data_IF_045077623643
#
_entry.id   IF_045077623643
#
_cell.length_a   1.000
_cell.length_b   1.000
_cell.length_c   1.000
_cell.angle_alpha   90.00
_cell.angle_beta   90.00
_cell.angle_gamma   90.00
#
_symmetry.space_group_name_H-M   'P 1'
#
loop_
_entity.id
_entity.type
_entity.pdbx_description
1 polymer ?
#
# COMPACT_ATOMS: atom_id res chain seq x y z
N UNK A 1 -9.73 23.95 -13.24
CA UNK A 1 -9.02 22.78 -14.25
C UNK A 1 -8.00 22.65 -12.96
N UNK A 2 -7.86 23.90 -12.24
CA UNK A 2 -6.57 23.08 -10.70
C UNK A 2 -7.01 22.27 -9.46
N UNK A 3 -8.03 22.27 -9.26
CA UNK A 3 -8.83 21.30 -8.55
C UNK A 3 -8.90 19.92 -8.80
N UNK A 4 -9.29 19.71 -10.53
CA UNK A 4 -9.14 18.34 -10.89
C UNK A 4 -7.97 17.48 -11.57
N UNK A 5 -7.15 18.80 -11.11
CA UNK A 5 -5.69 17.63 -11.35
C UNK A 5 -4.76 17.24 -10.30
N UNK A 6 -5.18 18.20 -9.18
CA UNK A 6 -4.45 18.10 -8.01
C UNK A 6 -4.63 16.38 -7.72
N UNK A 7 -5.60 15.66 -7.28
CA UNK A 7 -5.11 14.61 -7.23
C UNK A 7 -4.43 13.50 -8.29
N UNK A 8 -3.82 13.77 -9.25
CA UNK A 8 -3.18 13.05 -9.88
C UNK A 8 -1.30 13.52 -9.45
N UNK A 9 -1.17 14.95 -8.78
CA UNK A 9 -0.49 15.47 -8.23
C UNK A 9 -0.18 14.56 -6.88
N UNK A 10 -1.18 14.24 -6.19
CA UNK A 10 -0.99 13.81 -4.61
C UNK A 10 -0.76 12.13 -4.78
N UNK A 11 -1.42 11.38 -6.48
CA UNK A 11 -1.01 10.44 -6.78
C UNK A 11 0.59 9.93 -6.76
N UNK A 12 1.24 11.13 -7.86
CA UNK A 12 2.48 10.67 -8.02
C UNK A 12 2.84 11.05 -7.14
N UNK A 13 3.02 12.00 -5.85
CA UNK A 13 3.94 12.26 -4.89
C UNK A 13 3.48 10.76 -3.69
N UNK A 14 2.35 10.00 -3.99
CA UNK A 14 2.31 8.78 -2.96
C UNK A 14 2.99 7.82 -3.85
N UNK A 15 3.26 8.24 -5.21
CA UNK A 15 4.44 6.60 -5.08
C UNK A 15 5.37 6.80 -5.14
N UNK A 16 6.09 8.45 -4.87
CA UNK A 16 7.26 8.33 -4.42
C UNK A 16 7.84 8.57 -3.16
N UNK A 17 6.50 8.46 -2.07
CA UNK A 17 6.43 8.50 -0.68
C UNK A 17 6.77 10.06 -0.40
N UNK A 18 6.66 11.00 -1.05
CA UNK A 18 6.84 12.12 -0.89
C UNK A 18 5.34 12.45 0.19
N UNK A 19 5.40 12.54 1.65
CA UNK A 19 3.84 12.43 1.94
C UNK A 19 3.90 13.24 2.54
N UNK A 20 5.30 14.86 2.83
CA UNK A 20 4.97 16.02 3.19
C UNK A 20 4.31 16.87 1.87
N UNK A 21 4.36 16.76 0.96
CA UNK A 21 3.94 17.12 -0.33
C UNK A 21 2.37 16.84 -0.37
N UNK A 22 2.07 15.62 -0.28
CA UNK A 22 0.66 14.73 -0.20
C UNK A 22 -0.02 15.87 0.99
N UNK A 23 0.36 16.11 2.33
CA UNK A 23 0.00 16.47 3.33
C UNK A 23 -0.73 18.48 2.65
N UNK A 24 0.25 19.23 2.16
CA UNK A 24 0.29 20.37 1.71
C UNK A 24 -1.08 20.45 0.27
N UNK A 25 -0.49 19.45 -0.95
CA UNK A 25 -1.43 19.23 -2.13
C UNK A 25 -2.87 18.78 -1.28
N UNK A 26 -3.12 17.88 -0.57
CA UNK A 26 -4.56 17.46 -0.27
C UNK A 26 -5.12 18.87 0.93
N UNK A 27 -4.50 19.30 1.78
CA UNK A 27 -5.00 20.42 2.95
C UNK A 27 -5.80 21.93 1.40
N UNK A 28 -4.89 21.72 0.17
CA UNK A 28 -4.92 23.45 -1.13
C UNK A 28 -5.87 22.57 -1.43
N UNK A 29 -6.47 20.98 -1.70
CA UNK A 29 -7.76 20.23 -2.47
C UNK A 29 -9.37 20.70 -1.43
N UNK A 30 -9.12 20.57 -0.28
CA UNK A 30 -9.98 20.94 1.05
C UNK A 30 -10.45 22.16 0.65
N UNK A 31 -9.66 23.39 0.58
CA UNK A 31 -9.66 24.41 0.68
C UNK A 31 -10.23 24.62 -0.79
N UNK A 32 -9.74 24.41 -1.35
CA UNK A 32 -10.29 24.66 -2.82
C UNK A 32 -11.66 24.01 -2.93
N UNK A 33 -12.08 22.83 -2.66
CA UNK A 33 -13.40 21.94 -2.63
C UNK A 33 -14.47 22.75 -1.81
N UNK A 34 -14.23 23.97 -0.82
CA UNK A 34 -15.29 24.55 -0.20
C UNK A 34 -16.13 23.47 0.62
N UNK A 35 -16.21 22.21 0.93
CA UNK A 35 -16.91 21.15 1.45
C UNK A 35 -17.92 20.45 0.01
N UNK A 36 -18.28 21.29 -0.98
CA UNK A 36 -18.53 20.17 -2.29
C UNK A 36 -18.21 19.03 -2.26
N UNK A 37 -18.32 17.96 -2.26
CA UNK A 37 -17.81 16.76 -2.17
C UNK A 37 -17.68 16.53 -3.90
N UNK A 38 -18.37 17.19 -4.78
CA UNK A 38 -18.29 16.84 -6.33
C UNK A 38 -17.81 17.57 -7.45
N UNK A 39 -17.10 19.00 -6.71
CA UNK A 39 -16.61 20.54 -7.30
C UNK A 39 -15.29 19.70 -7.78
N UNK A 40 -14.85 20.32 -9.10
CA UNK A 40 -13.87 20.19 -9.67
C UNK A 40 -13.72 18.41 -10.17
N UNK A 41 -14.94 17.83 -10.05
CA UNK A 41 -14.37 16.39 -10.38
C UNK A 41 -14.55 15.87 -11.74
N UNK A 42 -13.46 15.53 -12.41
CA UNK A 42 -13.18 14.62 -14.24
C UNK A 42 -12.70 14.11 -13.97
N UNK A 43 -11.29 13.36 -13.10
CA UNK A 43 -10.37 12.40 -13.19
C UNK A 43 -11.53 11.65 -11.97
N UNK A 44 -10.92 12.00 -11.08
CA UNK A 44 -11.93 11.57 -9.88
C UNK A 44 -12.80 12.53 -9.84
N UNK A 45 -14.63 11.92 -9.39
CA UNK A 45 -15.66 12.00 -9.31
C UNK A 45 -15.67 12.83 -7.94
N UNK A 46 -15.10 12.84 -7.09
CA UNK A 46 -14.90 13.55 -6.09
C UNK A 46 -13.43 13.96 -5.64
N UNK A 47 -12.46 14.71 -6.05
CA UNK A 47 -11.38 15.86 -5.60
C UNK A 47 -11.04 15.48 -3.77
N UNK A 48 -12.06 15.77 -3.27
CA UNK A 48 -12.09 16.09 -1.80
C UNK A 48 -12.02 15.02 -1.18
N UNK A 49 -12.91 13.90 -1.22
CA UNK A 49 -12.89 12.91 -0.62
C UNK A 49 -11.47 11.93 -0.94
N UNK A 50 -10.84 11.88 -2.15
CA UNK A 50 -9.68 11.45 -2.25
C UNK A 50 -9.09 12.18 -1.44
N UNK A 51 -9.24 13.50 -1.47
CA UNK A 51 -7.78 14.19 -0.51
C UNK A 51 -8.00 14.51 1.24
N UNK A 52 -9.15 13.90 1.28
CA UNK A 52 -9.22 13.88 2.38
C UNK A 52 -9.13 12.29 3.32
N UNK A 53 -9.14 11.28 2.09
CA UNK A 53 -8.39 10.07 2.62
C UNK A 53 -6.75 10.21 2.95
N UNK A 54 -6.36 10.79 1.82
CA UNK A 54 -4.72 10.90 1.69
C UNK A 54 -3.60 11.55 2.58
N UNK A 55 -4.64 12.67 2.87
CA UNK A 55 -3.69 13.74 3.73
C UNK A 55 -3.85 12.93 5.34
N UNK A 56 -4.57 11.63 6.25
CA UNK A 56 -4.47 11.13 7.55
C UNK A 56 -3.05 10.31 7.31
N UNK A 57 -3.78 9.52 6.04
CA UNK A 57 -2.24 8.63 5.55
C UNK A 57 -0.97 9.13 5.45
N UNK A 58 -0.44 10.41 5.21
CA UNK A 58 0.29 11.49 4.98
C UNK A 58 0.17 11.86 6.50
N UNK A 59 0.05 12.19 6.97
CA UNK A 59 0.09 12.26 8.67
C UNK A 59 0.47 10.86 9.76
N UNK A 60 -0.38 9.75 9.33
CA UNK A 60 0.12 8.70 9.60
C UNK A 60 1.75 8.38 9.64
N UNK A 61 2.62 8.46 8.37
CA UNK A 61 3.02 8.43 7.47
C UNK A 61 4.63 9.43 8.54
N UNK A 62 3.89 10.35 8.62
CA UNK A 62 4.99 11.75 9.43
C UNK A 62 4.79 11.37 10.81
N UNK A 63 4.26 11.00 11.22
CA UNK A 63 4.25 10.58 13.14
C UNK A 63 3.08 11.80 13.09
N UNK A 64 2.77 12.16 12.59
CA UNK A 64 1.51 14.03 12.83
C UNK A 64 0.05 12.80 13.47
N UNK A 65 0.25 13.72 14.71
CA UNK A 65 -1.18 13.05 15.37
C UNK A 65 -2.44 13.22 15.67
N UNK A 66 -3.74 12.77 15.24
CA UNK A 66 -5.12 12.84 15.03
C UNK A 66 -5.76 12.16 13.60
N UNK A 67 -4.42 11.57 12.85
CA UNK A 67 -4.98 10.73 12.04
C UNK A 67 -5.64 9.63 11.44
N UNK A 68 -5.71 8.87 12.83
CA UNK A 68 -7.25 7.62 12.66
C UNK A 68 -8.61 7.73 12.78
N UNK A 69 -9.51 9.09 13.55
CA UNK A 69 -10.20 9.58 12.95
C UNK A 69 -10.32 10.36 11.79
N UNK A 70 -9.29 11.30 11.24
CA UNK A 70 -9.54 11.53 9.98
C UNK A 70 -9.78 10.32 9.04
N UNK A 71 -9.10 9.58 9.31
CA UNK A 71 -8.97 8.62 7.74
C UNK A 71 -10.57 7.89 8.16
N UNK A 72 -10.95 7.63 9.53
CA UNK A 72 -12.15 6.78 9.40
C UNK A 72 -13.24 7.18 9.12
N UNK A 73 -13.36 8.80 9.18
CA UNK A 73 -14.45 9.79 8.05
C UNK A 73 -14.25 9.45 6.43
N UNK A 74 -13.02 9.98 6.59
CA UNK A 74 -12.88 9.81 4.77
C UNK A 74 -13.55 8.55 4.34
N UNK A 75 -13.18 7.28 4.93
CA UNK A 75 -13.38 5.61 4.45
C UNK A 75 -15.35 5.88 4.51
N UNK A 76 -15.89 6.71 4.98
CA UNK A 76 -17.31 6.58 5.67
C UNK A 76 -17.74 7.21 4.46
N UNK A 77 -17.64 8.51 4.18
CA UNK A 77 -17.99 9.84 3.31
C UNK A 77 -17.49 8.92 2.22
N UNK A 78 -16.71 7.93 1.36
CA UNK A 78 -16.06 7.30 0.16
C UNK A 78 -17.72 6.76 0.10
N UNK A 79 -18.46 6.18 0.53
CA UNK A 79 -19.70 5.56 0.01
C UNK A 79 -20.83 6.21 -0.65
N UNK A 80 -20.52 7.54 -0.47
CA UNK A 80 -21.43 8.56 -0.96
C UNK A 80 -21.22 9.24 -2.35
N UNK A 81 -19.68 8.97 -2.98
CA UNK A 81 -18.85 9.55 -4.03
C UNK A 81 -19.00 8.35 -5.30
N UNK A 82 -18.58 8.79 -6.38
CA UNK A 82 -18.92 8.36 -7.53
C UNK A 82 -17.93 6.61 -7.46
N UNK A 83 -17.99 6.09 -7.82
CA UNK A 83 -17.38 4.38 -7.30
C UNK A 83 -15.50 4.57 -7.72
N UNK A 84 -14.89 5.79 -8.64
CA UNK A 84 -13.51 5.61 -9.22
C UNK A 84 -13.06 6.29 -7.54
N UNK A 85 -13.56 7.14 -7.13
CA UNK A 85 -13.28 7.97 -6.13
C UNK A 85 -13.92 6.86 -4.50
N UNK A 86 -14.20 6.01 -4.45
CA UNK A 86 -14.95 5.40 -3.62
C UNK A 86 -13.55 4.26 -3.55
N UNK A 87 -13.33 3.97 -5.00
CA UNK A 87 -12.53 2.26 -4.59
C UNK A 87 -10.70 2.89 -4.27
N UNK A 88 -10.63 4.19 -4.87
CA UNK A 88 -9.41 4.76 -4.78
C UNK A 88 -9.22 4.92 -3.12
N UNK A 89 -9.90 5.34 -2.54
CA UNK A 89 -10.15 5.48 -0.73
C UNK A 89 -10.02 4.22 -0.14
N UNK A 90 -10.90 3.35 -0.27
CA UNK A 90 -10.84 1.93 -0.05
C UNK A 90 -9.29 1.06 -0.24
N UNK A 91 -8.74 1.79 -1.42
CA UNK A 91 -7.39 0.87 -1.83
C UNK A 91 -6.55 1.72 -0.96
N UNK A 92 -6.47 3.16 -0.95
CA UNK A 92 -5.37 3.78 -0.48
C UNK A 92 -5.30 3.66 0.71
N UNK A 93 -6.79 3.64 1.53
CA UNK A 93 -6.64 3.67 3.21
C UNK A 93 -5.97 1.99 3.87
N UNK A 94 -7.00 0.99 3.32
CA UNK A 94 -7.29 -0.26 3.59
C UNK A 94 -5.18 -1.42 3.01
N UNK A 95 -5.06 -0.75 2.39
CA UNK A 95 -3.64 -1.40 1.53
C UNK A 95 -2.21 -0.85 2.44
N UNK A 96 -2.37 0.64 2.28
CA UNK A 96 -1.57 1.38 3.34
C UNK A 96 -1.52 0.59 5.19
N UNK A 97 -3.30 0.46 5.69
CA UNK A 97 -3.21 -0.28 6.75
C UNK A 97 -2.30 -1.40 6.87
N UNK A 98 -3.07 -2.32 5.84
CA UNK A 98 -2.99 -3.81 6.14
C UNK A 98 -1.42 -3.91 5.71
N UNK A 99 -0.64 -3.36 4.98
CA UNK A 99 0.57 -3.37 4.86
C UNK A 99 1.42 -3.35 5.20
N UNK A 100 1.70 -1.79 6.27
CA UNK A 100 1.91 -1.16 7.17
C UNK A 100 2.06 -1.81 8.77
N UNK A 101 0.92 -2.92 8.66
CA UNK A 101 0.73 -3.00 10.30
C UNK A 101 -0.14 -2.58 10.99
N UNK A 102 -0.67 -1.38 10.53
CA UNK A 102 -1.68 -0.39 10.71
C UNK A 102 -3.03 -0.50 11.52
N UNK A 103 -3.45 -1.79 10.56
CA UNK A 103 -4.51 -2.65 10.90
C UNK A 103 -4.69 -3.82 10.71
N UNK A 104 -4.69 -4.70 11.08
CA UNK A 104 -5.29 -6.30 10.95
C UNK A 104 -6.88 -6.18 10.39
N UNK A 105 -7.04 -6.68 9.16
CA UNK A 105 -8.36 -7.21 8.70
C UNK A 105 -9.34 -7.94 9.60
N UNK A 106 -10.13 -7.59 9.24
CA UNK A 106 -11.32 -8.26 9.96
C UNK A 106 -12.76 -8.14 8.96
N UNK A 107 -13.33 -8.83 9.36
CA UNK A 107 -14.71 -9.62 8.30
C UNK A 107 -15.75 -8.08 7.59
N UNK A 108 -15.58 -7.78 8.82
CA UNK A 108 -15.87 -6.20 8.43
C UNK A 108 -15.34 -5.10 7.37
N UNK A 109 -13.70 -5.21 6.98
CA UNK A 109 -13.06 -5.02 6.08
C UNK A 109 -13.44 -5.56 5.04
N UNK A 110 -13.15 -7.17 5.11
CA UNK A 110 -13.68 -7.91 3.67
C UNK A 110 -14.97 -7.69 3.19
N UNK A 111 -15.48 -7.55 4.33
CA UNK A 111 -17.47 -7.53 3.28
C UNK A 111 -17.14 -6.39 2.94
N UNK A 112 -16.31 -5.03 3.39
CA UNK A 112 -16.81 -3.39 2.68
C UNK A 112 -15.38 -3.48 1.62
N UNK A 113 -14.52 -4.48 1.58
CA UNK A 113 -14.38 -4.41 0.35
C UNK A 113 -14.31 -5.10 -0.90
N UNK A 114 -14.92 -6.20 -0.45
CA UNK A 114 -16.41 -7.05 -1.42
C UNK A 114 -17.26 -5.96 -2.15
N UNK A 115 -17.86 -5.51 -1.37
CA UNK A 115 -19.34 -4.88 -1.79
C UNK A 115 -18.67 -3.53 -2.80
N UNK A 116 -17.75 -2.63 -2.19
CA UNK A 116 -16.57 -1.74 -3.34
C UNK A 116 -16.50 -2.76 -4.62
N UNK A 117 -15.77 -3.91 -4.46
CA UNK A 117 -15.36 -4.78 -5.81
C UNK A 117 -17.09 -4.82 -7.16
N UNK A 118 -17.76 -4.87 -6.22
CA UNK A 118 -19.25 -5.01 -6.83
C UNK A 118 -19.32 -4.01 -7.39
N UNK A 119 -19.43 -2.53 -6.66
CA UNK A 119 -19.78 -1.33 -7.32
C UNK A 119 -18.86 -1.15 -8.10
N UNK A 120 -17.30 -1.28 -8.31
CA UNK A 120 -16.21 -0.70 -9.29
C UNK A 120 -16.85 -1.90 -10.42
N UNK A 121 -17.36 -3.37 -10.84
CA UNK A 121 -17.62 -3.93 -11.43
C UNK A 121 -18.71 -3.39 -12.73
N UNK A 122 -19.40 -2.87 -12.15
CA UNK A 122 -20.54 -1.75 -12.91
C UNK A 122 -20.05 -0.94 -13.30
N UNK A 123 -19.44 -0.07 -13.09
CA UNK A 123 -18.70 1.02 -14.14
C UNK A 123 -17.79 0.79 -15.48
N UNK A 124 -17.54 -0.51 -15.71
CA UNK A 124 -16.63 -0.91 -16.53
C UNK A 124 -15.19 -0.33 -16.60
N UNK A 125 -15.02 0.43 -15.56
CA UNK A 125 -14.05 0.90 -15.39
C UNK A 125 -12.56 0.35 -14.77
N UNK A 126 -11.88 -0.40 -15.55
CA UNK A 126 -10.46 -1.18 -15.18
C UNK A 126 -9.78 -0.73 -14.02
N UNK A 127 -9.41 0.43 -14.08
CA UNK A 127 -8.40 0.79 -13.07
C UNK A 127 -9.34 0.92 -11.50
N UNK A 128 -10.60 1.32 -11.70
CA UNK A 128 -11.24 1.11 -10.39
C UNK A 128 -11.69 -0.08 -9.78
N UNK A 129 -12.07 -1.26 -10.91
CA UNK A 129 -12.11 -2.82 -10.19
C UNK A 129 -10.74 -3.36 -9.81
N UNK A 130 -9.62 -2.56 -10.37
CA UNK A 130 -7.81 -3.40 -10.16
C UNK A 130 -7.67 -2.89 -8.83
N UNK A 131 -8.05 -1.62 -8.50
CA UNK A 131 -7.91 -0.73 -7.21
C UNK A 131 -8.52 -1.64 -5.71
N UNK A 132 -10.11 -1.52 -6.21
CA UNK A 132 -10.80 -2.69 -5.49
C UNK A 132 -10.64 -3.64 -5.23
N UNK A 133 -10.06 -4.69 -6.35
CA UNK A 133 -10.11 -6.13 -5.79
C UNK A 133 -8.62 -6.20 -5.23
N UNK A 134 -7.67 -5.77 -5.28
CA UNK A 134 -6.32 -5.43 -4.79
C UNK A 134 -6.71 -5.06 -3.70
N UNK A 135 -7.55 -4.39 -3.15
CA UNK A 135 -7.86 -4.03 -1.35
C UNK A 135 -8.72 -5.31 -0.67
N UNK A 136 -9.52 -5.86 -1.71
CA UNK A 136 -10.30 -7.36 -1.41
C UNK A 136 -9.13 -8.52 -0.95
N UNK A 137 -7.99 -8.32 -2.10
CA UNK A 137 -7.48 -9.40 -2.32
C UNK A 137 -6.45 -9.60 -1.07
N UNK A 138 -5.84 -8.40 -0.35
CA UNK A 138 -5.23 -8.27 0.48
C UNK A 138 -5.91 -8.06 1.71
N UNK A 139 -7.28 -7.80 2.45
CA UNK A 139 -8.08 -7.81 3.18
C UNK A 139 -7.96 -9.43 3.88
N UNK A 140 -8.52 -10.15 2.57
CA UNK A 140 -8.51 -11.28 2.81
C UNK A 140 -7.54 -12.06 2.78
N UNK A 141 -6.35 -11.87 2.64
CA UNK A 141 -5.20 -12.53 2.98
C UNK A 141 -4.24 -12.23 3.76
N UNK A 142 -4.65 -10.89 4.65
CA UNK A 142 -4.27 -10.48 5.61
C UNK A 142 -5.31 -10.86 6.89
N UNK A 143 -6.44 -11.71 6.40
CA UNK A 143 -7.65 -11.87 7.40
C UNK A 143 -7.10 -13.43 8.30
N UNK A 144 -6.85 -13.09 9.24
CA UNK A 144 -6.09 -14.48 10.26
C UNK A 144 -7.53 -15.27 10.32
N UNK A 145 -8.52 -15.29 10.12
CA UNK A 145 -9.76 -15.71 10.00
C UNK A 145 -10.46 -16.54 8.44
N UNK A 146 -9.93 -16.10 7.68
CA UNK A 146 -10.31 -16.28 6.42
C UNK A 146 -9.42 -17.36 5.61
N UNK A 147 -10.29 -17.83 4.83
CA UNK A 147 -9.39 -18.95 3.86
C UNK A 147 -8.43 -18.26 2.73
N UNK A 148 -7.14 -18.08 2.83
CA UNK A 148 -6.48 -17.09 1.91
C UNK A 148 -6.12 -17.44 0.31
N UNK A 149 -6.99 -18.46 -0.08
CA UNK A 149 -7.29 -18.80 -1.50
C UNK A 149 -7.66 -17.88 -2.24
N UNK A 150 -8.96 -17.48 -2.02
CA UNK A 150 -9.66 -16.99 -2.74
C UNK A 150 -9.06 -15.52 -3.27
N UNK A 151 -8.22 -14.64 -1.91
CA UNK A 151 -7.38 -13.35 -1.94
C UNK A 151 -6.35 -13.68 -2.93
N UNK A 152 -5.75 -14.88 -2.73
CA UNK A 152 -4.07 -15.08 -4.14
C UNK A 152 -4.91 -15.65 -5.19
N UNK A 153 -5.85 -16.10 -5.36
CA UNK A 153 -6.36 -16.30 -6.62
C UNK A 153 -6.79 -15.09 -7.41
N UNK A 154 -6.86 -13.78 -6.37
CA UNK A 154 -7.67 -12.64 -6.78
C UNK A 154 -5.90 -11.63 -7.18
N UNK A 155 -5.30 -12.09 -6.08
CA UNK A 155 -3.95 -11.00 -6.35
C UNK A 155 -3.39 -12.18 -7.85
N UNK A 156 -3.35 -12.82 -7.94
CA UNK A 156 -2.69 -13.40 -9.62
C UNK A 156 -3.96 -12.87 -10.51
N UNK A 157 -4.84 -12.86 -10.59
CA UNK A 157 -5.75 -12.20 -11.85
C UNK A 157 -5.49 -10.23 -12.48
N UNK A 158 -4.87 -9.78 -10.42
CA UNK A 158 -4.87 -8.16 -10.39
C UNK A 158 -3.43 -8.33 -11.44
N UNK A 159 -2.27 -9.36 -10.84
CA UNK A 159 -1.08 -9.30 -11.36
C UNK A 159 -1.16 -9.57 -12.96
N UNK A 160 -2.11 -10.73 -13.42
CA UNK A 160 -2.09 -11.39 -14.82
C UNK A 160 -2.22 -9.60 -15.60
N UNK A 161 -3.07 -8.76 -15.21
CA UNK A 161 -3.72 -7.81 -16.12
C UNK A 161 -2.97 -6.41 -15.88
N UNK A 162 -2.37 -6.05 -14.73
CA UNK A 162 -1.40 -5.50 -14.68
C UNK A 162 -0.10 -5.61 -15.78
N UNK A 163 0.20 -6.60 -15.59
CA UNK A 163 1.23 -6.81 -16.44
C UNK A 163 1.20 -7.07 -17.94
N UNK A 164 0.20 -6.84 -18.53
CA UNK A 164 -0.13 -6.92 -20.19
C UNK A 164 -0.71 -5.49 -20.15
N UNK A 165 -0.94 -4.34 -19.38
CA UNK A 165 -1.04 -3.26 -19.76
C UNK A 165 -0.05 -2.13 -18.99
N UNK A 166 0.16 -1.27 -19.41
CA UNK A 166 1.21 0.06 -18.80
C UNK A 166 0.31 0.63 -17.84
N UNK A 167 -0.32 0.00 -16.88
CA UNK A 167 -0.14 0.50 -15.45
C UNK A 167 0.90 1.39 -14.56
N UNK A 168 1.03 2.52 -14.46
CA UNK A 168 1.36 2.95 -13.90
C UNK A 168 1.54 3.22 -12.11
N UNK A 169 0.66 2.41 -12.00
CA UNK A 169 0.97 2.29 -10.07
C UNK A 169 1.29 1.24 -10.02
N UNK A 170 2.76 1.35 -8.75
CA UNK A 170 3.17 0.11 -7.57
C UNK A 170 2.64 -0.69 -6.90
N UNK A 171 1.16 -1.74 -7.81
CA UNK A 171 0.91 -2.61 -7.23
C UNK A 171 1.73 -3.88 -7.31
N UNK A 172 2.64 -3.87 -8.30
CA UNK A 172 3.42 -5.36 -8.32
C UNK A 172 4.14 -5.39 -7.25
N UNK A 173 4.95 -4.52 -6.48
CA UNK A 173 5.60 -4.74 -5.28
C UNK A 173 4.82 -5.30 -3.88
N UNK A 174 3.62 -4.89 -4.00
CA UNK A 174 2.26 -5.61 -2.81
C UNK A 174 2.10 -6.86 -3.18
N UNK A 175 1.72 -7.35 -4.26
CA UNK A 175 1.64 -8.55 -5.22
C UNK A 175 2.33 -9.51 -4.86
N UNK A 176 3.70 -8.99 -5.52
CA UNK A 176 4.78 -10.05 -4.54
C UNK A 176 5.21 -10.33 -3.76
N UNK A 177 4.87 -9.47 -2.45
CA UNK A 177 5.33 -9.25 -1.11
C UNK A 177 4.67 -10.54 -0.55
N UNK A 178 3.13 -10.51 -0.97
CA UNK A 178 2.01 -11.19 -0.69
C UNK A 178 2.16 -12.60 -1.12
N UNK A 179 2.44 -12.92 -2.39
CA UNK A 179 2.95 -14.22 -3.17
C UNK A 179 4.06 -15.00 -2.36
N UNK A 180 5.00 -13.89 -2.32
CA UNK A 180 6.47 -14.50 -1.78
C UNK A 180 6.04 -15.24 -0.14
N UNK A 181 5.64 -14.41 0.45
CA UNK A 181 4.78 -14.80 2.06
C UNK A 181 4.05 -16.22 1.65
N UNK A 182 3.23 -16.08 1.43
CA UNK A 182 2.47 -17.60 1.22
C UNK A 182 3.04 -18.80 0.10
N UNK A 183 4.04 -18.17 -1.02
CA UNK A 183 5.17 -19.72 -1.55
C UNK A 183 5.89 -19.88 -0.11
N UNK A 184 6.43 -19.15 1.15
CA UNK A 184 7.23 -19.64 2.02
C UNK A 184 6.75 -20.54 3.19
N UNK A 185 4.85 -20.03 3.47
CA UNK A 185 4.24 -20.44 4.02
C UNK A 185 3.84 -21.96 3.85
N UNK A 186 3.89 -22.30 2.44
CA UNK A 186 3.37 -23.74 1.76
C UNK A 186 4.75 -24.67 1.62
N UNK A 187 6.12 -23.98 1.89
CA UNK A 187 7.37 -24.86 2.12
C UNK A 187 8.25 -24.38 1.07
N UNK A 188 7.82 -23.50 0.07
CA UNK A 188 8.88 -22.83 -1.42
C UNK A 188 9.67 -21.80 -0.90
N UNK A 189 10.34 -22.15 0.04
CA UNK A 189 10.98 -20.68 0.90
C UNK A 189 11.94 -20.09 -0.34
N UNK A 190 13.04 -21.17 -0.86
CA UNK A 190 13.87 -20.38 -1.52
C UNK A 190 13.23 -19.83 -2.84
N UNK A 191 11.92 -20.37 -3.30
CA UNK A 191 11.26 -19.72 -4.80
C UNK A 191 10.88 -18.18 -3.85
N UNK A 192 10.11 -18.26 -2.33
CA UNK A 192 9.88 -17.15 -2.48
C UNK A 192 11.23 -15.90 -1.77
N UNK A 193 12.33 -16.34 -1.81
CA UNK A 193 13.51 -15.57 -1.31
C UNK A 193 13.57 -15.33 -2.67
N UNK A 194 13.72 -15.86 -4.05
CA UNK A 194 14.32 -15.32 -5.32
C UNK A 194 12.69 -14.37 -5.74
N UNK A 195 11.89 -14.59 -5.49
CA UNK A 195 10.75 -13.89 -5.67
C UNK A 195 10.99 -11.98 -5.05
N UNK A 196 11.16 -12.46 -3.59
CA UNK A 196 11.28 -10.96 -3.25
C UNK A 196 12.68 -9.98 -3.49
N UNK A 197 13.50 -10.88 -3.95
CA UNK A 197 14.94 -10.22 -4.17
C UNK A 197 14.78 -9.40 -5.47
N UNK A 198 13.70 -10.29 -6.61
CA UNK A 198 13.53 -9.18 -8.00
C UNK A 198 12.96 -8.24 -7.56
N UNK A 199 11.80 -8.12 -6.66
CA UNK A 199 11.29 -6.97 -6.10
C UNK A 199 11.87 -6.21 -5.67
N UNK A 200 12.85 -6.47 -4.62
CA UNK A 200 13.92 -5.56 -4.05
C UNK A 200 14.99 -4.76 -5.13
N UNK A 201 15.45 -5.76 -5.97
CA UNK A 201 15.91 -5.23 -7.00
C UNK A 201 15.48 -4.31 -8.37
N UNK A 202 13.98 -4.73 -8.83
CA UNK A 202 13.34 -3.37 -9.19
C UNK A 202 13.15 -2.17 -8.72
N UNK A 203 12.64 -1.86 -7.25
CA UNK A 203 12.64 -0.81 -6.60
C UNK A 203 13.79 -0.47 -6.55
N UNK A 204 15.01 -0.78 -6.02
CA UNK A 204 16.20 -0.23 -5.99
C UNK A 204 16.91 0.31 -7.21
N UNK A 205 16.22 0.40 -8.75
CA UNK A 205 16.51 0.89 -9.63
C UNK A 205 15.80 2.25 -9.74
N UNK A 206 14.43 2.85 -8.78
CA UNK A 206 14.04 3.93 -8.76
C UNK A 206 14.08 4.74 -7.47
N UNK A 207 14.37 6.00 -7.65
CA UNK A 207 14.97 6.74 -6.57
C UNK A 207 14.00 7.04 -5.25
N UNK A 208 12.89 6.74 -5.50
CA UNK A 208 12.05 6.53 -4.23
C UNK A 208 10.60 5.87 -4.52
N UNK A 209 10.13 4.61 -3.83
CA UNK A 209 9.02 4.24 -3.66
C UNK A 209 8.02 3.97 -2.51
N UNK A 210 7.15 3.95 -2.43
CA UNK A 210 6.29 3.88 -0.65
C UNK A 210 6.50 2.31 -0.60
N UNK A 211 6.37 1.53 -1.52
CA UNK A 211 6.35 0.43 -0.80
C UNK A 211 7.99 -0.73 -0.56
N UNK A 212 9.14 0.78 -0.75
CA UNK A 212 10.56 0.35 -0.38
C UNK A 212 10.57 -1.03 1.03
N UNK A 213 9.60 -0.27 2.19
CA UNK A 213 9.70 -0.88 3.40
C UNK A 213 9.03 -2.10 3.41
N UNK A 214 8.15 -2.71 2.31
CA UNK A 214 7.32 -3.92 2.62
C UNK A 214 7.99 -4.59 1.82
N UNK A 215 8.88 -4.50 0.64
CA UNK A 215 9.45 -5.57 -0.07
C UNK A 215 10.85 -5.85 0.97
N UNK A 216 11.45 -4.82 1.33
CA UNK A 216 12.50 -5.05 2.27
C UNK A 216 12.19 -5.91 3.14
N UNK A 217 11.11 -5.91 3.91
CA UNK A 217 10.77 -5.72 5.12
C UNK A 217 10.49 -7.66 4.96
N UNK A 218 9.65 -8.05 3.59
CA UNK A 218 9.35 -9.18 3.47
C UNK A 218 10.74 -10.17 2.87
N UNK A 219 11.41 -9.28 2.20
CA UNK A 219 12.89 -10.17 1.75
C UNK A 219 13.65 -10.47 3.12
N UNK A 220 13.82 -9.43 4.14
CA UNK A 220 14.59 -10.22 5.16
C UNK A 220 13.60 -11.29 5.99
N UNK A 221 12.89 -11.00 6.27
CA UNK A 221 11.64 -12.01 6.91
C UNK A 221 12.07 -13.23 6.15
N UNK A 222 12.21 -13.53 5.15
CA UNK A 222 12.59 -15.03 4.16
C UNK A 222 13.89 -15.44 4.60
N UNK A 223 14.31 -14.50 3.94
CA UNK A 223 15.97 -15.13 4.28
C UNK A 223 16.43 -14.99 6.15
N UNK A 224 15.57 -14.68 7.20
CA UNK A 224 15.83 -14.72 8.68
C UNK A 224 15.33 -16.24 8.58
N UNK A 225 13.87 -16.32 7.95
CA UNK A 225 13.17 -17.86 8.28
C UNK A 225 14.32 -19.20 7.58
N UNK A 226 14.98 -18.94 6.40
CA UNK A 226 16.00 -19.84 5.93
C UNK A 226 16.79 -20.17 7.06
N UNK A 227 17.58 -18.71 7.54
CA UNK A 227 18.76 -19.28 8.17
C UNK A 227 20.15 -19.43 8.10
N UNK A 228 20.44 -19.62 7.00
CA UNK A 228 21.40 -19.46 6.65
C UNK A 228 22.77 -17.87 6.69
N UNK A 229 23.77 -18.85 6.73
CA UNK A 229 24.82 -17.38 6.94
C UNK A 229 24.90 -16.08 5.84
N UNK A 230 24.71 -16.84 5.11
CA UNK A 230 24.72 -15.72 3.80
C UNK A 230 23.50 -14.94 3.92
N UNK A 231 22.20 -15.23 4.18
CA UNK A 231 20.68 -14.90 4.35
C UNK A 231 21.06 -13.24 5.44
N UNK A 232 21.55 -13.57 6.69
CA UNK A 232 21.90 -12.55 7.79
C UNK A 232 22.56 -11.58 7.15
N UNK A 233 23.43 -11.95 6.49
CA UNK A 233 24.58 -11.03 5.27
C UNK A 233 23.80 -10.48 4.52
N UNK A 234 22.87 -10.95 3.56
CA UNK A 234 21.55 -10.40 2.97
C UNK A 234 20.72 -9.29 3.16
N UNK A 235 20.38 -10.16 4.52
CA UNK A 235 19.45 -9.29 5.14
C UNK A 235 19.96 -8.09 5.81
N UNK A 236 21.48 -8.13 6.26
CA UNK A 236 21.99 -6.39 6.56
C UNK A 236 21.93 -5.44 5.53
N UNK A 237 22.56 -6.21 4.56
CA UNK A 237 22.46 -4.93 3.02
C UNK A 237 21.49 -4.92 2.63
N UNK A 238 20.45 -5.34 2.63
CA UNK A 238 18.37 -4.90 2.12
C UNK A 238 18.54 -3.18 3.37
N UNK A 239 18.16 -4.31 4.62
CA UNK A 239 18.25 -3.36 5.84
C UNK A 239 18.78 -1.61 5.65
N UNK A 240 20.67 -2.00 5.04
CA UNK A 240 21.26 -0.67 4.74
C UNK A 240 20.72 -0.46 3.84
N UNK A 241 20.14 -1.12 2.55
CA UNK A 241 19.82 0.39 1.13
C UNK A 241 18.86 0.61 2.36
N UNK A 242 17.43 0.17 2.53
CA UNK A 242 16.37 0.95 2.83
C UNK A 242 16.87 2.25 3.90
N UNK A 243 17.45 1.73 4.89
CA UNK A 243 18.04 2.87 5.28
C UNK A 243 18.78 4.18 4.64
N UNK A 244 19.62 3.81 3.66
CA UNK A 244 19.97 4.96 2.79
C UNK A 244 18.87 5.55 1.74
N UNK A 245 18.22 4.90 1.71
CA UNK A 245 16.91 5.52 0.56
C UNK A 245 16.38 6.82 0.87
N UNK A 246 16.32 7.20 0.30
CA UNK A 246 16.06 9.03 0.37
C UNK A 246 14.32 9.32 1.13
N UNK A 247 13.83 9.44 2.15
CA UNK A 247 12.46 9.80 2.82
C UNK A 247 12.56 11.09 3.12
N UNK A 248 11.11 11.36 3.31
CA UNK A 248 11.28 12.98 4.12
C UNK A 248 11.59 12.41 5.33
N UNK A 249 11.99 13.81 6.06
CA UNK A 249 12.25 14.11 7.73
C UNK A 249 10.81 13.26 8.27
N UNK A 250 11.67 12.31 9.29
CA UNK A 250 11.19 11.92 9.93
C UNK A 250 9.75 10.96 9.32
N UNK A 251 10.17 10.39 8.50
CA UNK A 251 9.08 9.34 7.98
C UNK A 251 8.77 7.58 8.85
N UNK A 252 8.07 7.69 9.17
CA UNK A 252 7.66 6.71 10.63
C UNK A 252 7.99 5.38 9.70
N UNK A 253 7.22 5.27 8.39
CA UNK A 253 6.83 4.09 7.89
C UNK A 253 9.01 3.51 7.89
N UNK A 254 9.37 3.72 7.38
CA UNK A 254 11.20 3.46 7.55
C UNK A 254 11.87 3.05 8.67
N UNK A 255 11.18 4.10 9.87
CA UNK A 255 12.11 4.17 11.23
C UNK A 255 11.76 3.35 11.83
N UNK A 256 10.09 2.27 12.09
CA UNK A 256 9.97 1.32 12.84
C UNK A 256 9.62 -0.30 11.69
N UNK A 257 9.89 0.66 10.73
CA UNK A 257 10.64 -0.72 10.07
C UNK A 257 11.50 -1.46 10.33
N UNK A 258 12.93 -0.30 10.21
CA UNK A 258 14.12 -0.63 10.37
C UNK A 258 14.67 -0.88 11.52
N UNK A 259 13.68 -0.41 12.83
CA UNK A 259 14.24 -0.92 14.07
C UNK A 259 13.68 -2.43 14.06
N UNK A 260 12.77 -2.98 13.44
CA UNK A 260 11.73 -3.99 13.90
C UNK A 260 12.57 -5.01 12.86
N UNK A 261 13.30 -4.68 12.17
CA UNK A 261 14.38 -5.55 10.68
C UNK A 261 15.76 -5.76 11.76
N UNK A 262 16.22 -4.51 12.30
CA UNK A 262 17.16 -4.73 12.91
C UNK A 262 17.28 -5.66 14.30
N UNK A 263 16.13 -5.75 14.85
CA UNK A 263 15.92 -6.52 16.26
C UNK A 263 15.79 -7.96 15.41
N UNK A 264 15.03 -7.85 14.97
CA UNK A 264 14.85 -9.61 13.97
C UNK A 264 16.50 -10.12 13.59
N UNK A 265 16.82 -9.25 13.03
CA UNK A 265 18.46 -9.72 12.44
C UNK A 265 19.79 -9.83 13.80
N UNK A 266 19.48 -9.50 14.81
CA UNK A 266 20.12 -9.25 16.06
C UNK A 266 19.40 -10.44 16.99
N UNK A 267 18.13 -10.90 16.90
CA UNK A 267 17.48 -12.53 17.07
C UNK A 267 18.29 -13.18 16.36
N UNK A 268 18.42 -13.23 15.12
CA UNK A 268 18.89 -14.32 15.04
C UNK A 268 20.15 -14.97 14.96
N UNK A 269 20.98 -13.58 15.53
CA UNK A 269 22.31 -13.93 15.60
C UNK A 269 22.60 -14.04 17.18
N UNK A 270 21.50 -14.28 17.73
CA UNK A 270 21.64 -14.46 18.99
C UNK A 270 21.70 -13.61 20.49
N UNK A 271 21.74 -12.02 19.89
CA UNK A 271 21.97 -10.94 20.74
C UNK A 271 20.77 -11.01 21.73
#
# INVERSE_FOLDING_TARGET
>A
MTLALLPMAILAKHETAEMAEILLLSQRVIDLAEGELTRGGLIFGSPLVYALAMRPIAKACLGIDGWKPELVEAIQVAREVDPLSRTSVVFYSYVYAIVFGVLRPDDNVVRYCAETVEVAKHTGDNLAVSLAETALAISLVGNPRAPRGPGLDLLAKVRERTFGREFTLTIAPIIDSFMARERARVGDVDEAIELARRTVADLSSSDRCIYNALATSTFVELLLQRGGRRDVDDAKAAIDWLAATPTDDEFMVNKITLLRLRALVAQAQGD
#
